data_IF_127696287178
#
_entry.id   IF_127696287178
#
_cell.length_a   1.000
_cell.length_b   1.000
_cell.length_c   1.000
_cell.angle_alpha   90.00
_cell.angle_beta   90.00
_cell.angle_gamma   90.00
#
_symmetry.space_group_name_H-M   'P 1'
#
loop_
_entity.id
_entity.type
_entity.pdbx_description
1 polymer ?
#
# COMPACT_ATOMS: atom_id res chain seq x y z
N UNK A 1 -6.86 -19.43 4.02
CA UNK A 1 -7.49 -19.13 3.03
C UNK A 1 -7.03 -17.58 2.32
N UNK A 2 -7.06 -16.55 2.86
CA UNK A 2 -7.21 -15.32 2.87
C UNK A 2 -6.04 -14.73 2.07
N UNK A 3 -4.76 -15.30 3.16
CA UNK A 3 -3.03 -15.04 2.38
C UNK A 3 -2.70 -15.45 1.26
N UNK A 4 -3.36 -16.99 0.92
CA UNK A 4 -2.91 -17.51 -0.68
C UNK A 4 -3.58 -16.42 -1.64
N UNK A 5 -5.20 -15.87 -1.50
CA UNK A 5 -6.10 -15.04 -2.22
C UNK A 5 -4.93 -14.04 -2.70
N UNK A 6 -3.99 -13.12 -1.48
CA UNK A 6 -3.68 -11.65 -1.54
C UNK A 6 -2.25 -12.08 -2.24
N UNK A 7 -1.33 -13.17 -2.42
CA UNK A 7 -0.24 -13.33 -2.97
C UNK A 7 -0.62 -13.82 -4.27
N UNK A 8 -2.12 -14.71 -4.57
CA UNK A 8 -2.14 -14.83 -6.05
C UNK A 8 -2.57 -13.63 -6.72
N UNK A 9 -3.28 -12.79 -6.43
CA UNK A 9 -3.65 -11.56 -6.81
C UNK A 9 -2.49 -10.32 -6.69
N UNK A 10 -1.35 -9.89 -5.90
CA UNK A 10 0.17 -9.82 -6.06
C UNK A 10 0.69 -10.22 -7.44
N UNK A 11 0.37 -11.36 -7.82
CA UNK A 11 1.26 -12.12 -8.22
C UNK A 11 0.66 -11.95 -9.73
N UNK A 12 -0.85 -11.72 -10.33
CA UNK A 12 -1.39 -11.31 -10.99
C UNK A 12 -1.28 -10.08 -11.39
N UNK A 13 -0.95 -9.04 -10.25
CA UNK A 13 -0.67 -7.90 -10.64
C UNK A 13 0.51 -7.55 -11.49
N UNK A 14 1.76 -8.27 -10.84
CA UNK A 14 3.18 -8.65 -11.24
C UNK A 14 3.23 -8.67 -12.99
N UNK A 15 2.34 -9.52 -13.29
CA UNK A 15 2.12 -10.39 -14.52
C UNK A 15 0.87 -9.52 -15.61
N UNK A 16 0.69 -8.36 -15.13
CA UNK A 16 -0.14 -7.63 -15.95
C UNK A 16 0.85 -6.65 -15.91
N UNK A 17 1.42 -6.09 -14.98
CA UNK A 17 2.93 -5.29 -15.28
C UNK A 17 3.96 -5.40 -16.78
N UNK A 18 4.46 -7.06 -16.57
CA UNK A 18 5.38 -7.78 -17.19
C UNK A 18 4.39 -7.93 -18.75
N UNK A 19 3.36 -7.60 -18.81
CA UNK A 19 2.81 -7.46 -20.20
C UNK A 19 2.36 -6.32 -20.69
N UNK A 20 2.14 -5.57 -20.20
CA UNK A 20 1.21 -4.12 -20.40
C UNK A 20 1.88 -3.03 -20.13
N UNK A 21 2.66 -2.90 -19.08
CA UNK A 21 3.14 -1.81 -19.02
C UNK A 21 4.50 -1.33 -19.56
N UNK A 22 4.92 -2.42 -20.23
CA UNK A 22 6.30 -2.90 -20.96
C UNK A 22 5.75 -2.80 -22.57
N UNK A 23 4.62 -3.03 -23.19
CA UNK A 23 4.03 -3.26 -24.33
C UNK A 23 4.66 -2.07 -25.65
N UNK A 24 5.13 -1.20 -24.94
CA UNK A 24 5.36 -0.16 -25.80
C UNK A 24 6.86 0.02 -26.35
N UNK A 25 8.11 -0.61 -25.10
CA UNK A 25 8.96 -1.03 -25.57
C UNK A 25 9.71 -1.51 -26.63
N UNK A 26 11.02 -1.24 -27.01
CA UNK A 26 11.49 -2.27 -27.93
C UNK A 26 11.86 -3.91 -26.77
N UNK A 27 12.46 -4.81 -27.37
CA UNK A 27 12.58 -6.00 -27.17
C UNK A 27 13.74 -6.51 -26.13
N UNK A 28 14.72 -5.63 -26.32
CA UNK A 28 15.63 -5.30 -25.12
C UNK A 28 15.20 -4.95 -23.47
N UNK A 29 14.45 -3.60 -23.87
CA UNK A 29 14.15 -2.68 -23.74
C UNK A 29 13.06 -3.22 -22.33
N UNK A 30 11.96 -4.37 -22.99
CA UNK A 30 10.93 -4.95 -22.62
C UNK A 30 11.58 -5.95 -21.64
N UNK A 31 12.64 -6.69 -21.97
CA UNK A 31 12.98 -7.53 -21.49
C UNK A 31 14.24 -7.34 -19.66
N UNK A 32 14.34 -6.15 -20.13
CA UNK A 32 15.52 -5.21 -18.59
C UNK A 32 14.50 -5.01 -17.83
N UNK A 33 12.83 -4.19 -18.33
CA UNK A 33 12.44 -3.61 -17.58
C UNK A 33 11.52 -4.67 -16.99
N UNK A 34 11.23 -5.83 -17.57
CA UNK A 34 10.51 -7.15 -17.00
C UNK A 34 11.60 -7.99 -15.99
N UNK A 35 12.63 -7.94 -16.01
CA UNK A 35 13.79 -8.38 -14.74
C UNK A 35 13.54 -7.61 -14.01
N UNK A 36 13.46 -6.35 -14.13
CA UNK A 36 13.33 -5.34 -12.46
C UNK A 36 12.27 -5.10 -12.00
N UNK A 37 11.16 -5.47 -12.50
CA UNK A 37 9.98 -5.40 -12.13
C UNK A 37 9.81 -7.22 -11.59
N UNK A 38 10.21 -8.06 -11.68
CA UNK A 38 10.21 -9.42 -10.71
C UNK A 38 11.20 -9.39 -9.51
N UNK A 39 12.55 -8.64 -10.18
CA UNK A 39 13.07 -8.17 -8.49
C UNK A 39 12.50 -7.35 -7.62
N UNK A 40 12.11 -6.54 -8.17
CA UNK A 40 11.17 -5.58 -7.02
C UNK A 40 9.93 -6.40 -6.37
N UNK A 41 9.30 -7.10 -7.45
CA UNK A 41 8.27 -8.09 -6.39
C UNK A 41 8.96 -8.91 -5.53
N UNK A 42 9.76 -9.66 -6.24
CA UNK A 42 10.10 -10.74 -5.42
C UNK A 42 11.23 -10.16 -3.73
N UNK A 43 11.54 -8.85 -4.10
CA UNK A 43 12.38 -8.27 -2.71
C UNK A 43 11.65 -7.61 -2.23
N UNK A 44 10.69 -6.86 -2.44
CA UNK A 44 10.18 -5.67 -1.74
C UNK A 44 8.91 -5.54 -1.78
N UNK A 45 7.51 -6.23 -2.38
CA UNK A 45 6.30 -6.40 -2.35
C UNK A 45 6.05 -7.52 -1.65
N UNK A 46 6.76 -8.92 -2.09
CA UNK A 46 6.73 -10.00 -1.37
C UNK A 46 7.21 -10.50 -0.01
N UNK A 47 6.68 -11.24 0.49
CA UNK A 47 7.39 -11.68 1.73
C UNK A 47 6.85 -10.83 3.27
N UNK A 48 6.01 -10.18 2.88
CA UNK A 48 5.23 -9.43 3.78
C UNK A 48 4.33 -10.10 4.92
N UNK A 49 3.84 -9.74 5.71
CA UNK A 49 2.58 -10.26 6.63
C UNK A 49 1.21 -9.92 6.49
N UNK A 50 1.14 -9.24 5.20
CA UNK A 50 -0.14 -9.02 4.30
C UNK A 50 -1.24 -8.26 5.60
N UNK A 51 -0.65 -7.65 6.81
CA UNK A 51 -1.73 -7.31 8.04
C UNK A 51 -2.54 -6.09 6.97
N UNK A 52 -2.43 -5.33 6.12
CA UNK A 52 -3.56 -4.55 5.75
C UNK A 52 -4.64 -5.16 4.44
N UNK A 53 -3.89 -5.71 3.57
CA UNK A 53 -4.93 -6.46 2.72
C UNK A 53 -5.80 -7.65 3.97
N UNK A 54 -5.27 -8.16 4.62
CA UNK A 54 -6.02 -9.41 5.36
C UNK A 54 -6.89 -8.55 6.14
N UNK A 55 -6.51 -7.41 6.71
CA UNK A 55 -7.42 -6.31 7.16
C UNK A 55 -9.09 -6.64 6.62
N UNK A 56 -8.69 -5.59 5.19
CA UNK A 56 -9.78 -5.20 4.40
C UNK A 56 -10.68 -6.54 4.09
N UNK A 57 -10.26 -7.80 3.92
CA UNK A 57 -10.51 -8.77 3.18
C UNK A 57 -11.75 -9.46 4.42
N UNK A 58 -10.89 -9.72 5.71
CA UNK A 58 -11.97 -10.04 6.66
C UNK A 58 -12.68 -8.94 7.44
N UNK A 59 -12.70 -7.59 7.10
CA UNK A 59 -13.54 -6.56 7.36
C UNK A 59 -14.56 -7.00 6.49
N UNK A 60 -14.60 -7.08 4.91
CA UNK A 60 -15.61 -6.83 4.07
C UNK A 60 -15.82 -8.46 4.68
N UNK A 61 -15.78 -9.57 4.68
CA UNK A 61 -16.53 -10.54 5.38
C UNK A 61 -17.36 -10.58 6.28
N UNK A 62 -16.63 -9.55 7.47
CA UNK A 62 -17.48 -9.74 8.49
C UNK A 62 -18.78 -8.92 8.28
N UNK A 63 -18.33 -8.09 7.68
CA UNK A 63 -19.72 -6.62 7.51
C UNK A 63 -20.81 -7.54 5.86
N UNK A 64 -20.52 -8.89 5.90
CA UNK A 64 -21.73 -9.58 5.21
C UNK A 64 -21.47 -9.31 3.69
N UNK A 65 -20.03 -9.09 2.90
CA UNK A 65 -20.03 -8.67 1.56
C UNK A 65 -20.15 -10.01 1.44
N UNK A 66 -20.70 -10.02 -0.09
CA UNK A 66 -20.97 -11.15 -0.83
C UNK A 66 -19.52 -12.26 -1.32
N UNK A 67 -19.62 -13.50 -1.39
CA UNK A 67 -18.61 -14.51 -1.07
C UNK A 67 -18.06 -14.98 -2.55
N UNK A 68 -18.73 -15.06 -3.30
CA UNK A 68 -18.53 -15.37 -4.85
C UNK A 68 -17.42 -15.21 -5.65
N UNK A 69 -16.61 -16.70 -6.51
CA UNK A 69 -15.44 -15.98 -6.74
C UNK A 69 -14.98 -14.90 -7.51
N UNK A 70 -16.20 -14.59 -8.38
CA UNK A 70 -15.91 -13.13 -8.99
C UNK A 70 -15.76 -12.18 -7.93
N UNK A 71 -16.36 -11.56 -6.98
CA UNK A 71 -16.52 -11.14 -6.00
C UNK A 71 -15.31 -11.21 -5.28
N UNK A 72 -14.61 -11.94 -4.52
CA UNK A 72 -13.55 -12.21 -3.59
C UNK A 72 -12.39 -11.87 -4.63
N UNK A 73 -12.50 -12.19 -5.91
CA UNK A 73 -10.96 -11.71 -6.57
C UNK A 73 -11.16 -10.18 -6.83
N UNK A 74 -12.28 -9.66 -7.12
CA UNK A 74 -12.16 -7.73 -7.00
C UNK A 74 -11.50 -7.70 -5.65
N UNK A 75 -12.00 -8.32 -4.88
CA UNK A 75 -11.91 -8.01 -3.13
C UNK A 75 -10.15 -8.31 -2.92
N UNK A 76 -9.60 -9.08 -3.46
CA UNK A 76 -8.47 -9.81 -3.28
C UNK A 76 -7.66 -8.71 -3.97
N UNK A 77 -7.60 -8.18 -5.60
CA UNK A 77 -7.03 -7.77 -5.98
C UNK A 77 -7.15 -5.92 -5.34
N UNK A 78 -7.83 -5.23 -4.89
CA UNK A 78 -8.06 -4.50 -4.19
C UNK A 78 -7.50 -4.09 -2.91
N UNK A 79 -7.35 -5.49 -2.29
CA UNK A 79 -6.45 -5.59 -1.06
C UNK A 79 -5.19 -5.46 -1.41
N UNK A 80 -4.76 -5.94 -2.52
CA UNK A 80 -3.37 -6.35 -2.94
C UNK A 80 -2.79 -4.85 -3.62
N UNK A 81 -3.63 -3.96 -3.88
CA UNK A 81 -3.39 -2.69 -4.17
C UNK A 81 -3.02 -1.92 -2.71
N UNK A 82 -3.49 -2.57 -1.69
CA UNK A 82 -2.49 -1.79 -0.03
C UNK A 82 -1.31 -2.45 0.16
N UNK A 83 -1.30 -3.50 -0.50
CA UNK A 83 0.48 -4.30 0.24
C UNK A 83 1.53 -3.45 -1.40
N UNK A 84 0.66 -3.30 -2.45
CA UNK A 84 2.29 -2.13 -3.13
C UNK A 84 2.25 -0.50 -2.92
N UNK A 85 0.97 0.13 -2.47
CA UNK A 85 1.29 1.37 -1.24
C UNK A 85 2.04 1.30 -0.28
N UNK A 86 1.84 -0.04 0.35
CA UNK A 86 2.17 -0.16 1.55
C UNK A 86 4.08 -0.27 1.01
N UNK A 87 4.55 -0.89 -0.14
CA UNK A 87 5.76 -1.15 -0.53
C UNK A 87 6.68 -0.13 -1.33
N UNK A 88 5.51 0.88 -1.73
CA UNK A 88 5.68 2.11 -2.45
C UNK A 88 6.35 3.11 -1.39
N UNK A 89 5.47 3.22 -0.07
CA UNK A 89 5.81 3.94 0.94
C UNK A 89 7.23 3.61 1.63
N UNK A 90 7.38 1.99 1.71
CA UNK A 90 8.60 1.82 2.22
C UNK A 90 9.61 1.94 1.45
N UNK A 91 9.68 1.95 0.35
CA UNK A 91 11.12 2.04 -0.51
C UNK A 91 11.13 3.65 -0.32
N UNK A 92 10.27 4.54 -0.66
CA UNK A 92 10.67 5.62 -0.41
C UNK A 92 11.18 6.20 1.31
N UNK A 93 10.62 5.90 2.33
CA UNK A 93 10.89 5.94 3.25
C UNK A 93 12.50 5.22 3.65
N UNK A 94 12.86 4.20 3.08
CA UNK A 94 14.20 3.68 3.42
C UNK A 94 15.38 4.02 2.51
N UNK A 95 14.69 5.46 1.87
CA UNK A 95 15.50 6.06 0.90
C UNK A 95 15.85 7.54 1.49
N UNK A 96 14.60 7.73 1.81
CA UNK A 96 15.29 9.85 2.78
C UNK A 96 15.01 9.47 3.86
N UNK A 97 15.29 8.04 4.85
CA UNK A 97 15.86 7.93 6.60
C UNK A 97 16.93 7.01 5.84
N UNK A 98 17.47 7.23 4.55
CA UNK A 98 19.02 6.25 4.55
C UNK A 98 18.71 5.03 5.13
N UNK A 99 18.02 3.99 4.79
CA UNK A 99 17.67 2.71 5.44
C UNK A 99 18.49 1.43 5.60
N UNK A 100 19.08 1.01 6.41
CA UNK A 100 20.17 -0.08 5.37
C UNK A 100 19.46 -1.91 5.91
N UNK A 101 18.59 -1.80 6.43
CA UNK A 101 17.15 -3.19 5.97
C UNK A 101 16.15 -3.47 6.24
N UNK A 102 15.25 -4.08 5.49
CA UNK A 102 13.47 -3.70 5.60
C UNK A 102 13.39 -5.13 5.10
N UNK A 103 12.03 -5.72 6.23
CA UNK A 103 12.11 -7.47 6.40
C UNK A 103 13.39 -8.84 6.44
N UNK A 104 14.19 -7.90 6.93
CA UNK A 104 15.69 -9.06 7.05
C UNK A 104 16.30 -8.96 5.78
N UNK A 105 15.94 -7.96 4.67
CA UNK A 105 16.73 -8.08 3.70
C UNK A 105 17.60 -6.72 3.41
N UNK A 106 18.78 -5.82 2.75
CA UNK A 106 18.84 -5.09 2.27
C UNK A 106 18.05 -4.13 1.90
N UNK A 107 17.38 -2.59 2.20
CA UNK A 107 16.35 -1.79 1.93
C UNK A 107 16.71 -2.19 0.01
N UNK A 108 15.94 -1.72 -0.45
CA UNK A 108 15.39 -1.99 -2.10
C UNK A 108 16.34 -0.96 -2.98
N UNK A 109 17.18 0.28 -2.38
CA UNK A 109 18.20 1.24 -2.89
C UNK A 109 19.05 0.97 -2.76
N UNK A 110 20.12 0.17 -1.59
CA UNK A 110 20.99 -0.82 -1.59
C UNK A 110 21.59 -1.51 -2.35
N UNK A 111 20.51 -2.15 -3.21
CA UNK A 111 21.13 -2.78 -3.98
C UNK A 111 21.71 -2.74 -4.98
N UNK A 112 22.77 -3.36 -5.45
CA UNK A 112 23.74 -2.64 -6.57
C UNK A 112 23.13 -2.46 -7.91
N UNK A 113 23.31 -1.45 -8.84
CA UNK A 113 22.27 -0.77 -10.31
C UNK A 113 20.97 -0.23 -9.26
N UNK A 114 20.36 -0.28 -8.20
CA UNK A 114 19.36 0.46 -7.68
C UNK A 114 19.93 1.36 -7.73
N UNK A 115 20.25 2.08 -5.96
CA UNK A 115 20.84 3.19 -5.52
C UNK A 115 18.95 4.41 -5.61
N UNK A 116 19.69 5.50 -6.07
CA UNK A 116 18.16 6.62 -5.67
C UNK A 116 17.61 6.38 -6.55
N UNK A 117 17.60 5.71 -8.07
CA UNK A 117 16.52 5.27 -8.98
C UNK A 117 15.34 4.25 -8.42
N UNK A 118 15.48 3.66 -7.01
CA UNK A 118 14.69 3.21 -6.59
C UNK A 118 13.55 3.88 -6.30
N UNK A 119 13.80 5.60 -6.07
CA UNK A 119 12.42 6.05 -6.49
C UNK A 119 11.35 5.69 -7.55
N UNK A 120 11.75 5.62 -8.21
CA UNK A 120 10.65 5.23 -9.68
C UNK A 120 10.60 3.84 -9.88
N UNK A 121 10.96 3.17 -8.47
CA UNK A 121 10.28 1.54 -8.68
C UNK A 121 9.17 1.97 -7.67
N UNK A 122 9.28 2.84 -6.94
CA UNK A 122 8.08 3.15 -5.69
C UNK A 122 7.05 3.54 -6.54
N UNK A 123 7.59 4.90 -7.73
CA UNK A 123 6.59 4.91 -8.38
C UNK A 123 5.83 4.19 -9.23
N UNK A 124 6.41 3.28 -10.11
CA UNK A 124 5.87 2.38 -10.54
C UNK A 124 4.77 1.51 -10.33
N UNK A 125 5.28 1.26 -8.91
CA UNK A 125 3.83 0.16 -8.03
C UNK A 125 3.12 1.70 -7.55
N UNK A 126 3.15 2.62 -7.33
CA UNK A 126 1.66 3.22 -7.21
C UNK A 126 0.92 3.67 -8.54
N UNK A 127 1.53 4.01 -9.66
CA UNK A 127 1.28 4.13 -11.31
C UNK A 127 0.13 2.83 -10.87
N UNK A 128 1.08 1.42 -10.58
CA UNK A 128 -0.17 -0.33 -11.22
C UNK A 128 -1.57 -0.24 -10.10
N UNK A 129 -1.02 0.53 -8.90
CA UNK A 129 -2.47 0.70 -7.98
C UNK A 129 -3.60 1.67 -8.57
N UNK A 130 -2.95 2.32 -9.40
CA UNK A 130 -4.10 3.38 -9.96
C UNK A 130 -4.71 2.52 -11.23
N UNK A 131 -3.89 1.72 -12.07
CA UNK A 131 -4.17 0.97 -13.01
C UNK A 131 -5.35 -0.15 -13.00
N UNK A 132 -4.77 -0.80 -11.41
CA UNK A 132 -5.36 -2.27 -10.96
C UNK A 132 -6.76 -1.71 -10.27
N UNK A 133 -6.78 -0.27 -9.54
CA UNK A 133 -8.33 -0.19 -9.15
C UNK A 133 -8.98 0.37 -10.55
N UNK A 134 -8.78 0.99 -11.32
CA UNK A 134 -9.74 1.36 -12.51
C UNK A 134 -9.99 -0.01 -13.30
N UNK A 135 -9.31 -1.31 -13.68
CA UNK A 135 -9.42 -2.11 -14.24
C UNK A 135 -9.99 -3.22 -13.61
N UNK A 136 -9.92 -3.21 -11.92
CA UNK A 136 -11.54 -3.84 -11.09
C UNK A 136 -12.34 -3.25 -11.09
N UNK A 137 -12.54 -2.20 -11.69
CA UNK A 137 -13.93 -1.66 -11.83
C UNK A 137 -14.67 -0.83 -10.60
N UNK A 138 -13.63 -1.30 -9.46
CA UNK A 138 -14.28 -0.51 -8.15
C UNK A 138 -15.08 1.12 -8.01
N UNK A 139 -15.45 1.32 -7.34
CA UNK A 139 -16.34 2.39 -7.01
C UNK A 139 -15.56 3.77 -7.41
N UNK A 140 -16.17 4.75 -7.27
CA UNK A 140 -15.12 6.34 -7.38
C UNK A 140 -14.72 6.29 -5.90
N UNK A 141 -16.06 6.23 -5.21
CA UNK A 141 -15.23 6.25 -3.51
C UNK A 141 -14.41 5.16 -3.27
N UNK A 142 -14.44 3.96 -3.37
CA UNK A 142 -12.92 3.27 -3.37
C UNK A 142 -11.76 3.49 -3.50
N UNK A 143 -11.63 4.63 -4.76
CA UNK A 143 -10.63 5.36 -5.64
C UNK A 143 -10.38 6.53 -4.96
N UNK A 144 -11.28 7.27 -4.40
CA UNK A 144 -11.03 8.72 -3.96
C UNK A 144 -10.23 7.82 -2.03
N UNK A 145 -10.39 6.74 -1.67
CA UNK A 145 -10.33 6.78 -0.30
C UNK A 145 -8.47 5.97 -0.42
N UNK A 146 -8.36 5.63 -1.36
CA UNK A 146 -6.73 5.17 -1.84
C UNK A 146 -6.16 6.65 -1.91
N UNK A 147 -6.95 7.77 -2.83
CA UNK A 147 -5.97 8.96 -3.19
C UNK A 147 -5.93 9.75 -1.84
N UNK A 148 -7.32 9.72 -0.40
CA UNK A 148 -7.24 10.41 0.46
C UNK A 148 -6.16 9.56 1.27
N UNK A 149 -5.92 8.51 1.18
CA UNK A 149 -4.88 7.24 1.99
C UNK A 149 -3.49 7.86 1.51
N UNK A 150 -3.25 8.30 0.31
CA UNK A 150 -1.98 8.76 -0.55
C UNK A 150 -1.60 10.15 0.08
N UNK A 151 -2.53 11.06 0.04
CA UNK A 151 -2.33 12.54 0.30
C UNK A 151 -2.52 12.46 1.80
N UNK A 152 -3.02 12.02 2.67
CA UNK A 152 -2.79 11.68 4.25
C UNK A 152 -1.32 11.36 4.82
N UNK A 153 -1.25 10.41 4.24
CA UNK A 153 0.57 9.57 4.31
C UNK A 153 1.42 10.28 4.05
N UNK A 154 1.56 10.81 2.98
CA UNK A 154 2.65 11.77 1.95
C UNK A 154 2.84 13.49 2.97
N UNK A 155 1.38 13.53 3.64
CA UNK A 155 1.33 15.01 4.21
C UNK A 155 1.89 14.87 5.91
N UNK A 156 2.12 13.47 6.33
CA UNK A 156 2.17 13.09 7.42
C UNK A 156 3.81 12.91 7.47
N UNK A 157 4.58 11.92 6.40
CA UNK A 157 5.69 11.63 5.77
C UNK A 157 6.53 13.68 5.85
N UNK A 158 5.81 14.26 5.31
CA UNK A 158 6.38 15.85 5.04
C UNK A 158 6.31 16.18 6.63
N UNK A 159 5.74 16.17 7.23
CA UNK A 159 5.41 16.36 9.01
C UNK A 159 6.29 15.73 9.90
N UNK A 160 6.69 14.62 9.13
CA UNK A 160 7.95 13.55 10.17
C UNK A 160 9.00 14.21 10.11
N UNK A 161 9.45 14.02 8.77
CA UNK A 161 10.90 14.66 7.63
C UNK A 161 10.86 16.25 8.58
N UNK A 162 10.40 17.48 8.36
CA UNK A 162 10.46 18.63 8.96
C UNK A 162 10.59 19.22 10.37
N UNK A 163 10.30 17.73 11.13
CA UNK A 163 10.96 17.56 12.82
C UNK A 163 12.48 18.02 12.67
N UNK A 164 12.70 19.23 13.17
CA UNK A 164 14.01 20.06 13.04
C UNK A 164 14.41 20.27 14.73
N UNK A 165 14.19 19.98 15.80
CA UNK A 165 14.82 20.23 16.82
C UNK A 165 13.35 19.80 18.17
N UNK A 166 14.00 19.63 19.37
CA UNK A 166 12.98 19.22 20.79
C UNK A 166 12.03 20.57 20.61
N UNK A 167 11.88 21.24 20.04
CA UNK A 167 10.83 21.97 20.14
C UNK A 167 9.29 21.39 19.19
N UNK A 168 9.86 20.94 18.18
CA UNK A 168 9.20 20.06 17.82
C UNK A 168 8.52 18.79 18.36
N UNK A 169 9.00 18.30 19.15
CA UNK A 169 9.20 17.04 20.08
C UNK A 169 7.49 17.16 21.27
N UNK A 170 6.55 17.62 20.82
CA UNK A 170 4.94 18.20 21.05
C UNK A 170 4.38 16.14 21.31
N UNK A 171 3.54 16.20 22.20
CA UNK A 171 2.66 15.07 21.81
C UNK A 171 1.76 15.04 20.91
N UNK A 172 1.43 16.60 20.94
CA UNK A 172 0.44 17.15 19.48
C UNK A 172 0.63 16.57 18.38
N UNK A 173 2.34 16.88 17.96
CA UNK A 173 2.71 16.90 16.52
C UNK A 173 2.72 15.54 16.46
N UNK A 174 3.78 14.72 17.24
CA UNK A 174 3.93 12.96 17.64
C UNK A 174 3.00 12.48 16.90
N UNK A 175 1.51 12.84 17.52
CA UNK A 175 -0.08 12.83 17.43
C UNK A 175 -0.71 12.88 16.11
N UNK A 176 -0.21 13.73 15.59
CA UNK A 176 -0.71 14.71 14.19
C UNK A 176 0.14 13.82 13.26
N UNK A 177 1.69 13.28 12.95
CA UNK A 177 2.43 12.49 12.44
C UNK A 177 1.97 11.09 11.95
N UNK A 178 1.85 10.72 13.49
CA UNK A 178 1.15 9.05 13.68
C UNK A 178 -0.16 8.82 12.96
N UNK A 179 -1.06 9.43 13.41
CA UNK A 179 -2.50 9.74 12.82
C UNK A 179 -2.27 9.77 11.12
N UNK A 180 -1.56 10.61 10.51
CA UNK A 180 -1.31 10.49 9.22
C UNK A 180 -0.18 9.65 8.33
N UNK A 181 0.64 9.58 8.77
CA UNK A 181 1.80 8.81 8.05
C UNK A 181 1.95 7.35 8.62
N UNK A 182 0.62 6.63 9.28
CA UNK A 182 0.81 5.68 9.53
C UNK A 182 -1.19 5.08 10.27
N UNK A 183 -1.60 5.44 10.68
CA UNK A 183 -3.14 5.51 10.78
C UNK A 183 -4.06 5.21 10.09
N UNK A 184 -3.99 6.33 8.74
CA UNK A 184 -4.92 6.56 8.04
C UNK A 184 -5.00 5.67 7.06
N UNK A 185 -3.51 4.99 6.15
CA UNK A 185 -3.37 4.20 5.37
C UNK A 185 -3.61 2.97 5.64
N UNK A 186 -3.26 2.79 6.94
CA UNK A 186 -2.64 1.28 7.73
C UNK A 186 -3.95 0.87 8.10
N UNK A 187 -4.82 1.20 9.09
CA UNK A 187 -6.05 0.70 9.87
C UNK A 187 -7.47 1.38 9.08
N UNK A 188 -7.51 2.46 8.83
CA UNK A 188 -8.69 3.24 8.48
C UNK A 188 -8.87 2.98 6.99
N UNK A 189 -8.22 2.95 5.87
CA UNK A 189 -8.31 2.98 4.73
C UNK A 189 -8.57 1.42 4.17
N UNK A 190 -8.24 0.45 4.72
CA UNK A 190 -8.77 -1.05 4.65
C UNK A 190 -10.01 -1.35 5.09
N UNK A 191 -10.42 -0.85 6.16
CA UNK A 191 -11.85 -0.50 6.82
C UNK A 191 -12.81 0.30 6.18
N UNK A 192 -12.82 1.70 5.98
CA UNK A 192 -12.91 2.34 4.94
C UNK A 192 -13.82 1.67 3.65
N UNK A 193 -12.71 0.88 2.85
CA UNK A 193 -12.64 -0.01 1.58
C UNK A 193 -13.74 -0.89 1.76
N UNK A 194 -13.88 -1.23 2.83
CA UNK A 194 -14.60 -2.40 3.19
C UNK A 194 -15.91 -2.01 3.24
N UNK A 195 -16.27 -1.14 4.19
CA UNK A 195 -17.74 -0.39 4.43
C UNK A 195 -18.22 -0.26 2.66
N UNK A 196 -17.17 0.55 1.92
CA UNK A 196 -17.78 1.19 0.46
C UNK A 196 -18.12 0.07 -0.10
N UNK A 197 -17.41 -1.11 -0.27
CA UNK A 197 -17.59 -2.59 -0.81
C UNK A 197 -18.98 -3.15 -0.45
N UNK A 198 -19.34 -2.86 0.71
CA UNK A 198 -20.52 -3.53 1.48
C UNK A 198 -21.44 -2.70 1.63
N UNK A 199 -21.63 -1.51 0.61
CA UNK A 199 -22.17 -0.41 0.61
C UNK A 199 -22.91 0.22 2.13
N UNK A 200 -21.96 0.22 3.25
CA UNK A 200 -22.30 0.50 4.62
C UNK A 200 -21.39 2.06 4.75
N UNK A 201 -21.91 2.96 4.34
CA UNK A 201 -21.01 4.32 4.46
C UNK A 201 -21.26 4.74 5.90
N UNK A 202 -22.44 4.33 6.49
CA UNK A 202 -22.89 4.85 7.90
C UNK A 202 -21.63 4.46 8.97
N UNK A 203 -21.06 3.36 8.87
CA UNK A 203 -20.04 2.80 9.83
C UNK A 203 -18.50 3.40 9.56
N UNK A 204 -18.50 4.35 8.40
CA UNK A 204 -16.96 4.87 7.97
C UNK A 204 -16.65 5.59 9.48
N UNK A 205 -17.19 6.58 9.48
CA UNK A 205 -16.93 7.36 10.75
C UNK A 205 -16.94 6.70 12.61
N UNK A 206 -17.85 5.85 12.65
CA UNK A 206 -16.94 4.94 13.69
C UNK A 206 -16.02 4.16 13.42
N UNK A 207 -16.10 4.21 12.25
CA UNK A 207 -15.16 2.78 12.06
C UNK A 207 -13.30 3.72 12.46
N UNK A 208 -13.54 4.77 11.87
CA UNK A 208 -12.08 6.62 11.38
C UNK A 208 -11.43 6.36 12.80
N UNK A 209 -12.60 6.61 14.09
CA UNK A 209 -11.93 6.86 15.35
C UNK A 209 -11.13 5.30 16.33
N UNK A 210 -11.61 4.08 15.95
CA UNK A 210 -11.19 2.82 16.29
C UNK A 210 -9.86 2.90 15.48
N UNK A 211 -9.63 2.82 14.16
CA UNK A 211 -8.70 2.60 13.44
C UNK A 211 -7.36 3.54 13.66
N UNK A 212 -7.83 5.01 13.87
CA UNK A 212 -6.90 6.11 14.49
C UNK A 212 -6.26 5.50 15.75
N UNK A 213 -6.88 5.23 17.07
CA UNK A 213 -6.44 4.20 18.00
C UNK A 213 -5.54 3.40 18.06
N UNK A 214 -6.29 2.14 17.14
CA UNK A 214 -5.03 1.38 16.47
C UNK A 214 -3.85 1.39 15.96
N UNK A 215 -4.15 2.22 14.91
CA UNK A 215 -3.04 2.90 14.39
C UNK A 215 -1.91 3.71 15.41
N UNK A 216 -2.03 4.65 16.28
CA UNK A 216 -1.30 4.96 17.12
C UNK A 216 -0.75 4.23 18.04
N UNK A 217 -1.59 2.98 18.76
CA UNK A 217 -0.81 2.23 19.22
C UNK A 217 -0.20 1.08 18.32
N UNK A 218 -0.24 1.10 17.55
CA UNK A 218 0.92 0.45 16.64
C UNK A 218 1.91 1.35 16.08
N UNK A 219 2.06 2.31 15.75
CA UNK A 219 3.45 3.05 15.52
C UNK A 219 4.28 3.45 16.73
N UNK A 220 3.66 3.11 18.19
CA UNK A 220 4.22 3.67 19.53
C UNK A 220 4.74 2.31 20.31
N UNK A 221 4.83 0.81 19.38
CA UNK A 221 5.39 -0.23 19.35
C UNK A 221 6.69 -0.10 18.69
#
# INVERSE_FOLDING_TARGET
>A
MCRKQIVDAIEGIKRIAMQKFVASLQERETKCMRDRIDKLFNHSVCGGKYKRSMLLIEAYKALGGRQDEERMKMVANTAACLELLQSFFLIEDDVMDEGVSRRGKPCWHRLEGIGINGINDGLLLDCMVSYVLRSNRVSAEVRDAFDEARRVTVLGQILDGDTKGVEDCTWQRHRTITQHKTSHYTYFTPLQIAALLTAQPLIIEPLKRVAYQLGYLFQSK
#
